data_IF_472353010081
#
_entry.id   IF_472353010081
#
_cell.length_a   1.000
_cell.length_b   1.000
_cell.length_c   1.000
_cell.angle_alpha   90.00
_cell.angle_beta   90.00
_cell.angle_gamma   90.00
#
_symmetry.space_group_name_H-M   'P 1'
#
loop_
_entity.id
_entity.type
_entity.pdbx_description
1 polymer ?
#
# COMPACT_ATOMS: atom_id res chain seq x y z
N UNK A 1 56.14 15.76 15.20
CA UNK A 1 56.02 14.79 16.13
C UNK A 1 56.30 13.38 15.96
N UNK A 2 56.68 12.51 15.87
CA UNK A 2 57.12 10.75 16.23
C UNK A 2 55.97 10.42 17.03
N UNK A 3 54.94 9.58 16.75
CA UNK A 3 54.46 8.30 17.67
C UNK A 3 54.28 6.83 17.34
N UNK A 4 54.94 6.20 17.43
CA UNK A 4 54.56 4.30 17.23
C UNK A 4 53.94 3.94 18.63
N UNK A 5 53.90 2.77 18.92
CA UNK A 5 52.93 2.19 20.10
C UNK A 5 51.29 2.20 19.47
N UNK A 6 50.57 1.24 19.32
CA UNK A 6 50.73 -0.44 19.97
C UNK A 6 50.03 -1.29 21.02
N UNK A 7 49.36 -2.21 20.18
CA UNK A 7 48.29 -2.71 21.58
C UNK A 7 47.34 -3.39 20.75
N UNK A 8 47.66 -4.61 20.25
CA UNK A 8 46.75 -5.68 20.22
C UNK A 8 45.51 -6.34 21.24
N UNK A 9 44.27 -6.79 20.94
CA UNK A 9 44.04 -7.48 21.72
C UNK A 9 43.10 -8.98 20.86
N UNK A 10 43.26 -9.81 20.73
CA UNK A 10 42.69 -11.12 20.20
C UNK A 10 41.56 -11.16 21.15
N UNK A 11 40.44 -11.62 20.49
CA UNK A 11 39.48 -13.12 20.50
C UNK A 11 38.45 -13.50 18.86
N UNK A 12 38.79 -14.04 18.45
CA UNK A 12 38.25 -15.99 18.54
C UNK A 12 36.93 -15.99 18.11
N UNK A 13 36.18 -17.06 17.55
CA UNK A 13 36.60 -17.95 16.72
C UNK A 13 34.98 -18.27 16.32
N UNK A 14 34.97 -18.66 14.68
CA UNK A 14 36.28 -19.82 13.97
C UNK A 14 35.76 -19.33 12.26
N UNK A 15 36.35 -19.84 11.41
CA UNK A 15 36.29 -20.34 10.11
C UNK A 15 36.36 -21.71 9.40
N UNK A 16 35.70 -22.74 9.69
CA UNK A 16 35.93 -23.93 9.85
C UNK A 16 36.43 -24.45 8.05
N UNK A 17 37.55 -24.35 7.78
CA UNK A 17 37.95 -25.19 6.48
C UNK A 17 37.57 -26.74 6.40
N UNK A 18 36.72 -27.24 5.44
CA UNK A 18 36.41 -28.58 5.16
C UNK A 18 37.09 -28.43 3.68
N UNK A 19 38.42 -29.18 3.87
CA UNK A 19 38.96 -29.79 2.77
C UNK A 19 37.68 -31.16 1.60
N UNK A 20 37.40 -30.51 0.40
CA UNK A 20 37.27 -31.54 -0.33
C UNK A 20 38.26 -32.21 -0.72
N UNK A 21 38.25 -33.53 -0.22
CA UNK A 21 39.36 -34.83 -0.20
C UNK A 21 38.39 -35.97 -0.78
N UNK A 22 38.68 -36.26 -2.16
CA UNK A 22 38.07 -37.39 -3.14
C UNK A 22 37.90 -38.70 -2.57
N UNK A 23 36.83 -39.34 -2.33
CA UNK A 23 37.00 -41.08 -2.12
C UNK A 23 35.47 -41.51 -2.80
N UNK A 24 35.92 -41.99 -3.76
CA UNK A 24 35.07 -43.07 -4.36
C UNK A 24 34.55 -44.22 -3.40
N UNK A 25 33.18 -44.71 -3.51
CA UNK A 25 32.60 -45.45 -3.63
C UNK A 25 31.17 -45.98 -4.40
N UNK A 26 31.70 -47.00 -5.08
CA UNK A 26 30.54 -47.78 -5.93
C UNK A 26 29.82 -48.78 -4.95
N UNK A 27 28.33 -48.50 -5.50
CA UNK A 27 27.73 -50.09 -5.24
C UNK A 27 27.37 -50.47 -3.96
N UNK A 28 25.94 -50.94 -4.02
CA UNK A 28 25.33 -51.60 -3.02
C UNK A 28 23.74 -51.62 -3.16
N UNK A 29 23.37 -52.82 -3.62
CA UNK A 29 21.87 -53.10 -4.26
C UNK A 29 20.63 -53.57 -3.23
N UNK A 30 19.84 -52.94 -3.20
CA UNK A 30 18.39 -53.90 -2.58
C UNK A 30 17.35 -53.72 -1.23
N UNK A 31 16.59 -54.09 -1.01
CA UNK A 31 15.39 -54.64 -0.52
C UNK A 31 14.82 -53.79 0.99
N UNK A 32 13.47 -53.66 0.68
CA UNK A 32 12.55 -53.74 1.68
C UNK A 32 12.27 -52.39 2.20
N UNK A 33 11.26 -51.49 1.81
CA UNK A 33 9.77 -51.84 2.90
C UNK A 33 8.84 -51.13 2.83
N UNK A 34 7.90 -52.04 3.45
CA UNK A 34 6.54 -52.73 2.86
C UNK A 34 5.51 -51.39 3.72
N UNK A 35 4.62 -50.79 3.52
CA UNK A 35 3.43 -50.13 3.94
C UNK A 35 2.48 -50.41 5.45
N UNK A 36 2.68 -49.18 6.17
CA UNK A 36 1.66 -49.13 7.29
C UNK A 36 0.97 -47.60 6.99
N UNK A 37 -0.62 -47.60 6.76
CA UNK A 37 -1.26 -46.17 6.73
C UNK A 37 -1.35 -45.57 7.91
N UNK A 38 -1.11 -44.44 7.65
CA UNK A 38 -1.43 -43.41 9.05
C UNK A 38 -1.61 -42.22 8.63
N UNK A 39 -3.23 -41.57 9.04
CA UNK A 39 -3.36 -40.53 8.29
C UNK A 39 -2.94 -39.59 8.98
N UNK A 40 -2.52 -38.04 8.22
CA UNK A 40 -2.19 -36.86 8.60
C UNK A 40 -2.16 -35.70 7.64
N UNK A 41 -3.39 -34.80 7.79
CA UNK A 41 -2.66 -33.56 7.30
C UNK A 41 -1.85 -32.93 6.48
N UNK A 42 -2.29 -32.69 5.51
CA UNK A 42 -1.57 -31.80 4.31
C UNK A 42 -3.06 -30.46 3.77
N UNK A 43 -2.81 -29.43 4.70
CA UNK A 43 -2.93 -28.25 4.56
C UNK A 43 -1.79 -27.52 3.70
N UNK A 44 -2.20 -27.40 2.22
CA UNK A 44 -1.36 -26.80 1.12
C UNK A 44 -1.09 -25.12 1.55
N UNK A 45 -0.44 -25.00 2.84
CA UNK A 45 -0.28 -23.69 2.81
C UNK A 45 0.83 -23.34 1.47
N UNK A 46 0.39 -23.01 0.38
CA UNK A 46 0.92 -22.52 -1.04
C UNK A 46 1.57 -21.21 -1.09
N UNK A 47 3.31 -21.50 -0.15
CA UNK A 47 3.49 -19.98 0.33
C UNK A 47 3.72 -19.51 -1.46
N UNK A 48 2.80 -18.68 -2.15
CA UNK A 48 3.03 -18.20 -3.28
C UNK A 48 4.02 -16.82 -2.77
N UNK A 49 5.02 -16.63 -3.16
CA UNK A 49 6.27 -16.21 -3.19
C UNK A 49 6.41 -15.45 -4.67
N UNK A 50 5.40 -14.51 -5.00
CA UNK A 50 4.95 -14.19 -6.45
C UNK A 50 6.07 -12.56 -6.50
N UNK A 51 7.75 -13.36 -6.68
CA UNK A 51 8.23 -12.45 -7.39
C UNK A 51 8.32 -11.92 -8.88
N UNK A 52 7.19 -11.03 -9.26
CA UNK A 52 7.68 -9.93 -10.58
C UNK A 52 6.12 -10.11 -11.29
N UNK A 53 5.54 -8.82 -11.63
CA UNK A 53 5.42 -8.68 -13.04
C UNK A 53 4.36 -8.90 -13.29
N UNK A 54 2.81 -8.33 -13.00
CA UNK A 54 1.77 -8.80 -13.12
C UNK A 54 1.00 -8.22 -14.63
N UNK A 55 1.15 -8.87 -15.92
CA UNK A 55 -0.62 -8.96 -16.59
C UNK A 55 -1.07 -10.35 -16.32
N UNK A 56 -0.96 -10.83 -15.09
CA UNK A 56 -1.98 -12.10 -14.67
C UNK A 56 -3.10 -12.08 -13.72
N UNK A 57 -3.94 -12.38 -14.05
CA UNK A 57 -4.93 -12.24 -12.66
C UNK A 57 -4.60 -12.65 -11.02
N UNK A 58 -4.91 -12.01 -10.46
CA UNK A 58 -4.52 -12.31 -8.77
C UNK A 58 -5.59 -13.38 -8.42
N UNK A 59 -5.42 -14.62 -7.85
CA UNK A 59 -5.83 -15.26 -7.28
C UNK A 59 -6.35 -15.40 -6.27
N UNK A 60 -7.33 -14.78 -5.57
CA UNK A 60 -7.37 -14.37 -4.49
C UNK A 60 -8.88 -15.49 -3.58
N UNK A 61 -8.88 -16.60 -4.65
CA UNK A 61 -10.06 -17.90 -4.30
C UNK A 61 -10.83 -17.56 -4.03
N UNK A 62 -11.90 -18.53 -3.68
CA UNK A 62 -13.86 -18.50 -3.59
C UNK A 62 -13.97 -17.55 -2.93
N UNK A 63 -13.72 -17.73 -1.02
CA UNK A 63 -13.73 -16.52 -0.17
C UNK A 63 -13.25 -15.41 -0.47
N UNK A 64 -12.04 -14.95 -1.01
CA UNK A 64 -11.95 -13.60 -1.59
C UNK A 64 -12.49 -12.60 -2.62
N UNK A 65 -12.73 -13.84 -3.60
CA UNK A 65 -13.71 -12.97 -4.46
C UNK A 65 -14.67 -12.45 -4.10
N UNK A 66 -15.56 -12.91 -2.83
CA UNK A 66 -16.34 -12.11 -2.34
C UNK A 66 -16.45 -10.88 -1.64
N UNK A 67 -15.04 -10.64 -1.21
CA UNK A 67 -14.16 -9.38 -0.62
C UNK A 67 -14.31 -8.69 -1.85
N UNK A 68 -13.57 -8.98 -2.87
CA UNK A 68 -13.27 -8.68 -4.22
C UNK A 68 -15.04 -8.25 -5.02
N UNK A 69 -15.67 -8.44 -4.80
CA UNK A 69 -17.01 -8.11 -5.63
C UNK A 69 -17.48 -7.20 -4.86
N UNK A 70 -17.55 -7.16 -3.37
CA UNK A 70 -18.04 -6.10 -2.51
C UNK A 70 -17.51 -5.27 -2.76
N UNK A 71 -16.00 -5.32 -2.53
CA UNK A 71 -15.03 -3.92 -2.57
C UNK A 71 -15.48 -2.88 -4.64
N UNK A 72 -15.38 -3.88 -5.19
CA UNK A 72 -15.89 -3.74 -6.65
C UNK A 72 -17.14 -2.57 -6.44
N UNK A 73 -18.21 -3.45 -5.93
CA UNK A 73 -19.77 -2.73 -5.66
C UNK A 73 -19.80 -1.00 -4.52
N UNK A 74 -18.79 -1.65 -3.90
CA UNK A 74 -18.64 -0.09 -2.99
C UNK A 74 -18.38 1.02 -4.03
N UNK A 75 -16.73 0.52 -4.79
CA UNK A 75 -16.31 2.30 -5.59
C UNK A 75 -17.23 2.39 -6.66
N UNK A 76 -17.96 1.35 -7.35
CA UNK A 76 -19.27 1.48 -8.29
C UNK A 76 -19.93 2.27 -7.96
N UNK A 77 -20.32 2.49 -6.16
CA UNK A 77 -21.36 3.51 -6.24
C UNK A 77 -20.85 4.92 -5.45
N UNK A 78 -19.26 4.81 -5.38
CA UNK A 78 -18.32 6.37 -4.91
C UNK A 78 -18.29 7.35 -6.24
N UNK A 79 -19.56 8.45 -6.33
CA UNK A 79 -18.83 9.38 -7.20
C UNK A 79 -17.49 9.96 -6.95
N UNK A 80 -16.82 10.55 -5.84
CA UNK A 80 -15.72 11.25 -5.37
C UNK A 80 -14.78 9.89 -5.88
N UNK A 81 -14.80 9.05 -6.11
CA UNK A 81 -13.62 7.96 -6.53
C UNK A 81 -13.97 7.40 -7.93
N UNK A 82 -13.98 8.10 -9.52
CA UNK A 82 -14.85 7.31 -10.63
C UNK A 82 -13.64 6.65 -11.23
N UNK A 83 -13.58 5.31 -10.43
CA UNK A 83 -12.87 4.39 -11.38
C UNK A 83 -13.70 3.53 -12.30
N UNK A 84 -13.47 2.61 -13.22
CA UNK A 84 -13.49 2.22 -14.23
C UNK A 84 -13.57 0.56 -13.83
N UNK A 85 -14.70 -0.71 -14.19
CA UNK A 85 -15.19 -1.47 -13.74
C UNK A 85 -13.64 -2.39 -13.44
N UNK A 86 -12.56 -2.40 -14.56
CA UNK A 86 -11.31 -3.10 -14.95
C UNK A 86 -10.41 -1.99 -13.71
N UNK A 87 -10.38 -1.33 -13.60
CA UNK A 87 -9.51 -0.45 -12.49
C UNK A 87 -10.10 -1.11 -11.00
N UNK A 88 -11.10 -1.07 -10.43
CA UNK A 88 -11.80 -1.66 -9.38
C UNK A 88 -11.50 -2.70 -9.31
N UNK A 89 -11.79 -3.94 -9.97
CA UNK A 89 -11.41 -5.36 -9.82
C UNK A 89 -10.02 -5.17 -9.93
N UNK A 90 -9.14 -4.99 -10.08
CA UNK A 90 -8.43 -5.06 -10.40
C UNK A 90 -7.16 -4.57 -8.88
N UNK A 91 -7.65 -3.38 -8.06
CA UNK A 91 -7.33 -3.03 -6.81
C UNK A 91 -8.05 -3.45 -5.80
N UNK A 92 -9.14 -4.12 -5.77
CA UNK A 92 -9.61 -4.95 -4.96
C UNK A 92 -8.90 -6.42 -4.95
N UNK A 93 -8.91 -7.10 -5.88
CA UNK A 93 -8.17 -8.27 -5.94
C UNK A 93 -6.40 -8.29 -5.37
N UNK A 94 -6.07 -7.08 -5.75
CA UNK A 94 -4.40 -7.08 -5.20
C UNK A 94 -4.64 -6.39 -3.62
N UNK A 95 -5.68 -5.43 -3.40
CA UNK A 95 -5.87 -5.55 -1.56
C UNK A 95 -6.05 -6.30 -1.19
N UNK A 96 -6.82 -7.42 -1.40
CA UNK A 96 -7.67 -8.66 -0.28
C UNK A 96 -6.54 -9.77 -0.88
N UNK A 97 -5.66 -9.67 -2.03
CA UNK A 97 -4.40 -10.50 -1.76
C UNK A 97 -3.20 -10.43 -1.01
N UNK A 98 -2.77 -8.30 -0.90
CA UNK A 98 -1.50 -8.03 0.16
C UNK A 98 -2.44 -8.07 1.69
N UNK A 99 -3.33 -8.19 1.81
CA UNK A 99 -4.00 -7.91 3.11
C UNK A 99 -4.30 -9.69 4.02
N UNK A 100 -4.68 -9.84 2.97
CA UNK A 100 -5.44 -11.20 3.45
C UNK A 100 -7.32 -11.82 3.96
N UNK A 101 -7.67 -12.46 3.28
CA UNK A 101 -9.03 -12.92 3.89
C UNK A 101 -9.27 -13.11 4.90
N UNK A 102 -8.19 -14.07 6.16
CA UNK A 102 -8.43 -14.33 7.46
C UNK A 102 -8.38 -13.01 8.15
N UNK A 103 -7.11 -12.22 7.88
CA UNK A 103 -7.35 -10.75 8.63
C UNK A 103 -8.54 -10.00 8.33
N UNK A 104 -9.20 -10.04 7.10
CA UNK A 104 -10.45 -8.86 7.48
C UNK A 104 -11.26 -9.78 8.16
N UNK A 105 -11.43 -11.62 7.88
CA UNK A 105 -12.60 -12.24 9.12
C UNK A 105 -12.11 -11.73 10.93
N UNK A 106 -11.00 -11.71 10.99
CA UNK A 106 -10.32 -11.38 12.29
C UNK A 106 -10.96 -10.16 12.52
N UNK A 107 -10.85 -9.07 11.92
CA UNK A 107 -11.07 -7.95 12.39
C UNK A 107 -12.63 -7.80 12.34
N UNK A 108 -13.31 -8.81 11.64
CA UNK A 108 -15.10 -8.80 12.04
C UNK A 108 -15.47 -8.26 10.58
N UNK A 109 -14.81 -7.80 9.84
CA UNK A 109 -15.11 -7.10 8.43
C UNK A 109 -15.75 -8.27 7.63
N UNK A 110 -16.72 -8.05 6.93
CA UNK A 110 -17.67 -9.38 5.92
C UNK A 110 -17.85 -8.18 4.60
N UNK A 111 -17.88 -9.32 3.84
CA UNK A 111 -18.02 -8.72 2.26
C UNK A 111 -19.44 -7.57 2.17
N UNK A 112 -20.64 -8.22 2.98
CA UNK A 112 -21.57 -7.23 3.06
C UNK A 112 -21.00 -5.47 3.87
N UNK A 113 -20.14 -5.91 4.49
CA UNK A 113 -19.65 -4.65 5.48
C UNK A 113 -18.98 -3.48 4.16
N UNK A 114 -18.14 -4.56 3.48
CA UNK A 114 -17.08 -3.55 1.98
C UNK A 114 -18.14 -3.11 1.14
N UNK A 115 -19.58 -3.76 0.83
CA UNK A 115 -20.37 -3.10 0.29
C UNK A 115 -20.99 -2.07 0.39
N UNK A 116 -20.98 -1.43 1.73
CA UNK A 116 -22.21 -0.43 1.98
C UNK A 116 -21.04 0.57 2.33
N UNK A 117 -21.55 1.80 2.37
CA UNK A 117 -20.99 3.17 3.08
C UNK A 117 -20.77 3.29 4.67
N UNK A 118 -20.54 2.04 5.20
CA UNK A 118 -20.00 2.03 6.62
C UNK A 118 -18.56 2.58 6.44
N UNK A 119 -18.66 3.93 6.79
CA UNK A 119 -17.31 4.65 6.86
C UNK A 119 -16.57 4.40 8.22
N UNK A 120 -17.43 3.27 9.18
CA UNK A 120 -16.52 3.03 10.25
C UNK A 120 -15.42 1.75 10.47
N UNK A 121 -14.66 1.45 9.59
CA UNK A 121 -13.73 0.64 9.21
C UNK A 121 -12.12 1.15 9.07
N UNK A 122 -12.01 1.20 10.73
CA UNK A 122 -10.57 1.56 11.16
C UNK A 122 -9.68 0.36 10.42
N UNK A 123 -8.89 0.91 9.53
CA UNK A 123 -7.17 0.00 8.74
C UNK A 123 -7.06 -0.29 9.71
N UNK A 124 -7.12 0.55 10.82
CA UNK A 124 -5.69 0.17 12.29
C UNK A 124 -6.14 -0.81 12.41
N UNK A 125 -7.34 -1.30 12.72
CA UNK A 125 -7.85 -2.47 13.27
C UNK A 125 -6.90 -3.85 12.45
N UNK A 126 -6.78 -3.92 10.74
CA UNK A 126 -6.14 -4.41 10.33
C UNK A 126 -4.57 -4.92 10.35
N UNK A 127 -3.89 -3.98 11.88
CA UNK A 127 -2.66 -3.69 11.81
C UNK A 127 -1.52 -3.67 10.52
N UNK A 128 -1.90 -3.00 9.22
CA UNK A 128 -0.75 -3.13 8.69
C UNK A 128 0.37 -2.65 8.83
N UNK A 129 1.54 -3.34 8.35
CA UNK A 129 2.92 -2.70 8.61
C UNK A 129 2.85 -1.05 7.20
N UNK A 130 4.22 -1.02 7.73
CA UNK A 130 4.37 0.25 6.62
C UNK A 130 4.72 -0.17 5.36
N UNK A 131 5.45 -1.56 4.96
CA UNK A 131 5.73 -2.55 4.00
C UNK A 131 3.82 -3.00 3.38
N UNK A 132 3.17 -3.36 3.72
CA UNK A 132 1.94 -4.19 3.31
C UNK A 132 1.33 -2.57 3.11
N UNK A 133 1.24 -1.32 3.54
CA UNK A 133 0.47 0.08 3.19
C UNK A 133 1.34 0.93 1.77
N UNK A 134 2.47 0.21 2.04
CA UNK A 134 3.01 0.93 0.46
C UNK A 134 2.66 -0.07 -0.64
N UNK A 135 2.60 -1.25 -0.44
CA UNK A 135 2.04 -2.47 -1.25
C UNK A 135 0.79 -2.14 -2.12
N UNK A 136 -0.53 -1.73 -1.15
CA UNK A 136 -1.26 -1.17 -1.33
C UNK A 136 -1.89 0.14 -2.21
N UNK A 137 -0.54 1.21 -1.59
CA UNK A 137 -0.48 2.09 -2.61
C UNK A 137 0.21 1.92 -4.12
N UNK A 138 0.99 1.02 -3.92
CA UNK A 138 1.67 0.72 -5.40
C UNK A 138 0.51 0.12 -6.23
N UNK A 139 -0.27 -0.81 -5.63
CA UNK A 139 -1.63 -1.19 -6.61
C UNK A 139 -2.43 -0.09 -7.37
N UNK A 140 -1.89 0.72 -6.68
CA UNK A 140 -3.38 1.97 -7.32
C UNK A 140 -2.09 2.16 -8.46
N UNK A 141 -1.10 2.17 -8.68
CA UNK A 141 -0.55 2.39 -10.23
C UNK A 141 -0.39 1.62 -11.29
N UNK A 142 -0.10 0.24 -10.39
CA UNK A 142 -0.40 -0.82 -10.99
C UNK A 142 -1.59 -0.86 -11.78
N UNK A 143 -2.48 -0.89 -11.07
CA UNK A 143 -3.87 -1.04 -11.79
C UNK A 143 -3.94 0.01 -12.67
N UNK A 144 -3.42 1.31 -12.99
CA UNK A 144 -3.29 2.22 -13.83
C UNK A 144 -4.19 3.47 -13.43
N UNK A 145 -4.53 3.56 -12.13
CA UNK A 145 -4.91 4.67 -11.41
C UNK A 145 -4.29 5.87 -11.14
N UNK A 146 -4.87 6.84 -10.88
CA UNK A 146 -3.76 7.73 -10.92
C UNK A 146 -4.35 8.50 -9.67
N UNK A 147 -4.21 8.37 -8.44
CA UNK A 147 -4.65 9.03 -7.27
C UNK A 147 -4.46 10.25 -6.62
N UNK A 148 -3.19 11.00 -7.95
CA UNK A 148 -3.33 12.47 -7.92
C UNK A 148 -4.35 13.03 -8.31
N UNK A 149 -4.65 12.54 -9.81
CA UNK A 149 -5.50 13.09 -10.94
C UNK A 149 -7.04 12.88 -9.99
N UNK A 150 -7.33 11.59 -9.16
CA UNK A 150 -8.75 11.79 -8.62
C UNK A 150 -9.21 12.78 -7.78
N UNK A 151 -8.03 12.80 -6.85
CA UNK A 151 -7.76 14.02 -5.78
C UNK A 151 -8.13 15.45 -6.54
N UNK A 152 -7.16 15.42 -7.75
CA UNK A 152 -7.15 16.88 -8.56
C UNK A 152 -8.88 17.08 -8.92
N UNK A 153 -9.02 16.15 -9.60
CA UNK A 153 -10.55 16.19 -10.11
C UNK A 153 -11.60 16.09 -9.31
N UNK A 154 -11.66 15.94 -7.88
CA UNK A 154 -12.48 15.95 -7.06
C UNK A 154 -12.59 17.42 -6.25
N UNK A 155 -11.46 18.19 -6.06
CA UNK A 155 -11.28 19.56 -5.97
C UNK A 155 -11.48 20.94 -7.18
N UNK A 156 -11.61 19.78 -8.38
CA UNK A 156 -11.60 20.98 -9.69
C UNK A 156 -13.09 20.79 -9.73
N UNK A 157 -14.15 20.24 -9.11
CA UNK A 157 -15.32 20.14 -9.24
C UNK A 157 -16.04 21.32 -8.29
N UNK A 158 -15.36 21.70 -7.28
CA UNK A 158 -15.66 22.78 -5.83
C UNK A 158 -15.72 24.28 -7.01
N UNK A 159 -16.57 24.85 -6.88
CA UNK A 159 -16.63 26.25 -8.21
C UNK A 159 -15.70 27.21 -7.29
N UNK A 160 -15.45 27.18 -6.19
CA UNK A 160 -14.23 27.96 -5.50
C UNK A 160 -12.70 27.63 -6.18
N UNK A 161 -12.32 26.82 -6.58
CA UNK A 161 -10.89 26.67 -7.13
C UNK A 161 -10.32 27.36 -8.21
N UNK A 162 -9.65 28.03 -7.76
CA UNK A 162 -8.82 29.01 -8.74
C UNK A 162 -7.84 28.45 -9.43
N UNK A 163 -7.06 28.55 -10.56
CA UNK A 163 -5.98 28.01 -11.38
C UNK A 163 -5.13 28.47 -10.32
N UNK A 164 -5.07 29.47 -9.55
CA UNK A 164 -3.50 29.61 -8.54
C UNK A 164 -3.95 28.07 -7.74
N UNK A 165 -5.14 28.13 -6.99
CA UNK A 165 -5.43 26.96 -5.65
C UNK A 165 -4.82 25.59 -6.71
N UNK A 166 -5.14 25.21 -7.82
CA UNK A 166 -4.96 24.15 -8.34
C UNK A 166 -3.49 23.81 -8.46
N UNK A 167 -2.98 24.80 -9.03
CA UNK A 167 -1.57 24.87 -9.34
C UNK A 167 -0.52 24.34 -8.18
N UNK A 168 -1.45 25.14 -7.03
CA UNK A 168 -0.43 25.00 -5.69
C UNK A 168 -1.17 23.66 -4.90
N UNK A 169 -2.14 23.06 -5.24
CA UNK A 169 -2.13 21.83 -4.69
C UNK A 169 -1.33 20.75 -5.88
N UNK A 170 -1.62 21.03 -7.00
CA UNK A 170 -0.30 19.91 -7.77
C UNK A 170 1.36 19.67 -7.13
N UNK A 171 1.32 21.23 -6.90
CA UNK A 171 2.71 21.12 -5.66
C UNK A 171 2.28 20.49 -4.45
N UNK A 172 1.28 20.15 -3.79
CA UNK A 172 1.52 19.88 -2.89
C UNK A 172 1.03 17.82 -2.44
N UNK A 173 0.18 17.93 -3.49
CA UNK A 173 -0.06 16.20 -4.03
C UNK A 173 1.16 15.90 -5.26
N UNK A 174 2.51 15.16 -4.41
CA UNK A 174 3.31 14.64 -5.02
C UNK A 174 3.48 13.55 -4.78
N UNK A 175 3.52 12.04 -6.01
CA UNK A 175 3.26 10.81 -5.38
C UNK A 175 4.02 10.70 -4.09
N UNK A 176 5.04 11.30 -3.54
CA UNK A 176 5.76 10.80 -1.79
C UNK A 176 4.69 11.38 -1.10
N UNK A 177 4.20 12.90 -0.71
CA UNK A 177 3.49 13.02 -0.12
C UNK A 177 1.96 12.44 -0.15
N UNK A 178 1.04 11.97 -1.60
CA UNK A 178 -0.47 11.04 -1.20
C UNK A 178 0.40 9.92 -0.84
N UNK A 179 1.45 9.01 -1.16
CA UNK A 179 1.90 7.72 -0.24
C UNK A 179 2.61 7.90 1.07
N UNK A 180 2.55 8.87 1.19
CA UNK A 180 2.98 9.32 3.36
C UNK A 180 1.57 9.46 3.79
N UNK A 181 0.55 10.31 3.03
CA UNK A 181 -0.72 10.43 3.28
C UNK A 181 -1.43 9.35 3.69
N UNK A 182 -1.20 8.71 2.34
CA UNK A 182 -2.20 7.43 2.77
C UNK A 182 -2.09 5.96 3.37
N UNK A 183 -0.63 6.19 3.40
CA UNK A 183 -0.32 5.18 4.18
C UNK A 183 0.19 4.71 5.61
N UNK A 184 0.73 6.22 5.88
CA UNK A 184 0.38 7.08 7.52
C UNK A 184 -1.46 6.48 7.72
N UNK A 185 -2.37 6.93 7.31
CA UNK A 185 -3.46 6.93 7.61
C UNK A 185 -4.22 5.28 7.68
N UNK A 186 -3.79 4.66 6.57
CA UNK A 186 -4.36 3.22 6.84
C UNK A 186 -3.52 2.20 7.82
N UNK A 187 -2.12 2.48 8.24
CA UNK A 187 -1.43 2.21 9.24
C UNK A 187 -1.30 2.48 10.78
N UNK A 188 -1.89 3.84 10.46
CA UNK A 188 -1.98 4.27 12.48
C UNK A 188 -2.99 5.14 12.00
N UNK A 189 -3.71 5.25 11.49
CA UNK A 189 -5.18 6.04 11.43
C UNK A 189 -5.50 7.57 11.46
N UNK A 190 -6.23 8.34 11.20
CA UNK A 190 -6.70 9.71 11.35
C UNK A 190 -5.90 10.49 12.44
N UNK A 191 -6.11 10.33 13.49
CA UNK A 191 -4.63 10.55 14.96
C UNK A 191 -3.22 10.67 14.44
N UNK A 192 -2.82 9.50 13.47
CA UNK A 192 -1.66 9.89 13.04
C UNK A 192 -1.36 10.43 12.68
N UNK A 193 -2.18 10.93 11.01
CA UNK A 193 -1.98 11.54 10.02
C UNK A 193 -1.83 12.83 10.43
N UNK A 194 -2.63 13.87 11.13
CA UNK A 194 -2.50 15.14 12.07
C UNK A 194 -0.89 15.09 12.83
N UNK A 195 -0.59 14.17 12.83
CA UNK A 195 0.87 13.63 14.22
C UNK A 195 2.05 13.57 13.59
N UNK A 196 2.01 12.83 12.31
CA UNK A 196 3.42 12.66 11.72
C UNK A 196 3.42 13.81 10.82
N UNK A 197 4.97 13.88 10.73
CA UNK A 197 5.33 14.96 10.38
C UNK A 197 5.61 15.27 8.58
N UNK A 198 5.46 14.61 8.06
CA UNK A 198 4.91 13.98 6.68
C UNK A 198 3.72 14.19 5.93
N UNK A 199 2.70 13.25 6.56
CA UNK A 199 1.17 13.80 6.43
C UNK A 199 0.94 14.76 6.98
N UNK A 200 0.72 15.55 7.96
CA UNK A 200 0.34 16.59 8.51
C UNK A 200 1.18 17.85 7.65
N UNK A 201 2.20 17.66 7.06
CA UNK A 201 2.74 18.75 5.95
C UNK A 201 1.55 18.74 4.72
N UNK A 202 1.35 17.73 4.50
CA UNK A 202 0.33 17.49 2.92
C UNK A 202 -1.03 18.40 3.66
N UNK A 203 -1.88 17.58 4.55
CA UNK A 203 -2.94 18.74 5.30
C UNK A 203 -2.57 20.13 5.55
N UNK A 204 -1.53 20.13 5.79
CA UNK A 204 -1.16 21.90 6.40
C UNK A 204 -0.92 22.80 4.80
N UNK A 205 0.04 21.77 3.49
CA UNK A 205 -0.07 22.32 2.18
C UNK A 205 -1.88 22.87 1.43
N UNK A 206 -2.54 21.79 1.83
CA UNK A 206 -3.38 21.83 1.18
C UNK A 206 -4.19 23.03 1.74
N UNK A 207 -4.55 23.19 2.74
CA UNK A 207 -4.94 24.40 3.95
C UNK A 207 -4.20 25.41 3.27
N UNK A 208 -3.20 25.54 3.31
CA UNK A 208 -2.51 26.65 2.73
C UNK A 208 -2.25 27.16 1.04
N UNK A 209 -2.97 26.16 0.55
CA UNK A 209 -3.64 26.34 -0.77
C UNK A 209 -4.65 26.66 -0.98
N UNK A 210 -5.57 26.59 -0.53
CA UNK A 210 -6.69 26.95 0.17
C UNK A 210 -7.09 28.33 0.26
N UNK A 211 -5.72 28.91 1.34
CA UNK A 211 -6.12 30.41 1.71
C UNK A 211 -5.08 30.97 0.88
N UNK A 212 -4.42 30.87 -0.22
CA UNK A 212 -3.63 31.58 -1.07
C UNK A 212 -4.96 31.88 -2.42
N UNK A 213 -6.10 31.19 -2.87
CA UNK A 213 -6.53 31.41 -3.63
C UNK A 213 -7.86 32.82 -3.02
N UNK A 214 -8.25 32.47 -1.66
CA UNK A 214 -9.04 33.87 -1.42
C UNK A 214 -8.19 35.08 -0.96
N UNK A 215 -6.88 35.07 -1.55
CA UNK A 215 -6.33 36.17 -1.66
C UNK A 215 -6.00 37.14 -2.90
N UNK A 216 -6.65 36.49 -3.72
CA UNK A 216 -6.70 37.02 -4.67
C UNK A 216 -8.05 38.17 -5.67
N UNK A 217 -9.29 37.99 -4.89
CA UNK A 217 -10.57 38.26 -4.85
C UNK A 217 -10.51 39.62 -4.64
N UNK A 218 -8.97 40.29 -4.06
CA UNK A 218 -9.02 41.92 -3.68
C UNK A 218 -8.54 42.62 -4.97
N UNK A 219 -7.98 42.24 -6.28
CA UNK A 219 -7.43 43.60 -7.13
C UNK A 219 -8.14 43.61 -8.21
N UNK A 220 -9.63 43.16 -8.00
CA UNK A 220 -10.83 43.35 -8.87
C UNK A 220 -11.33 45.08 -8.68
N UNK A 221 -10.59 45.62 -8.12
CA UNK A 221 -10.94 47.09 -7.98
C UNK A 221 -10.10 47.73 -9.06
N UNK A 222 -9.33 47.70 -9.73
CA UNK A 222 -8.28 48.54 -10.95
C UNK A 222 -8.82 48.61 -11.99
N UNK A 223 -10.08 48.58 -12.37
CA UNK A 223 -10.84 49.15 -13.64
C UNK A 223 -12.08 50.14 -13.45
N UNK A 224 -12.42 51.06 -13.07
CA UNK A 224 -13.12 52.25 -13.29
C UNK A 224 -12.31 53.26 -13.80
N UNK A 225 -12.49 53.22 -15.59
CA UNK A 225 -11.25 53.71 -16.15
C UNK A 225 -11.61 55.72 -16.02
N UNK A 226 -11.04 55.90 -16.92
CA UNK A 226 -10.96 57.79 -17.41
C UNK A 226 -12.13 57.23 -18.63
N UNK A 227 -12.50 58.38 -18.59
CA UNK A 227 -13.32 59.04 -19.97
C UNK A 227 -14.32 60.52 -19.48
#
# INVERSE_FOLDING_TARGET
GACSSGGDNDEANENNTITTDSLDIEGGDDETTTTEDDEGDDGTDETTTTEGGTDDPVDVGADGQAYVDAMVSSMRGDDDFPLTDDQAECFSAGFVDTVGVDRLQAAGITPEMMAGDDTGMEFTELNLSEAEGNEVYDNFGDCGINLREIMLSSFAEDDDMTPAMQACMEGVFTDENLRALMVVSMTKGEEAVQSDPAASAVLSGMMGCAFMGMGDMGDITGDLGEG
#
